data_IF_678522445267
#
_entry.id   IF_678522445267
#
_cell.length_a   1.000
_cell.length_b   1.000
_cell.length_c   1.000
_cell.angle_alpha   90.00
_cell.angle_beta   90.00
_cell.angle_gamma   90.00
#
_symmetry.space_group_name_H-M   'P 1'
#
loop_
_entity.id
_entity.type
_entity.pdbx_description
1 polymer ?
#
# COMPACT_ATOMS: atom_id res chain seq x y z
N UNK A 1 -2.97 -7.91 1.25
CA UNK A 1 -1.28 -8.24 1.66
C UNK A 1 -0.81 -7.48 0.62
N UNK A 2 -1.04 -6.88 -0.67
CA UNK A 2 -0.33 -5.81 -1.39
C UNK A 2 -0.42 -4.47 -0.45
N UNK A 3 -1.78 -4.21 -0.11
CA UNK A 3 -2.08 -2.51 0.91
C UNK A 3 -1.11 -2.78 1.87
N UNK A 4 -0.64 -3.77 2.76
CA UNK A 4 0.28 -4.13 4.11
C UNK A 4 1.54 -3.57 3.60
N UNK A 5 2.15 -4.12 2.24
CA UNK A 5 3.11 -3.89 1.78
C UNK A 5 3.40 -2.10 1.53
N UNK A 6 2.57 -2.18 1.17
CA UNK A 6 2.56 -0.30 0.49
C UNK A 6 2.53 0.24 1.78
N UNK A 7 1.84 0.00 2.65
CA UNK A 7 1.67 1.12 3.76
C UNK A 7 3.01 0.69 4.85
N UNK A 8 3.44 -0.46 4.34
CA UNK A 8 5.09 -0.51 5.07
C UNK A 8 6.19 0.62 4.65
N UNK A 9 6.04 0.58 2.67
CA UNK A 9 6.88 1.18 2.35
C UNK A 9 6.82 0.73 1.46
N UNK A 10 7.16 0.80 -0.13
CA UNK A 10 7.97 0.27 -1.33
C UNK A 10 8.43 0.96 -1.82
N UNK A 11 8.67 0.79 -3.42
CA UNK A 11 9.48 1.68 -3.89
C UNK A 11 8.47 2.53 -5.43
N UNK A 12 7.37 1.90 -5.39
CA UNK A 12 6.36 2.91 -6.24
C UNK A 12 5.88 3.66 -5.83
N UNK A 13 5.70 4.04 -4.34
CA UNK A 13 5.18 5.25 -3.90
C UNK A 13 5.29 5.58 -2.26
N UNK A 14 5.04 6.50 -2.04
CA UNK A 14 5.54 7.42 -0.58
C UNK A 14 4.66 6.19 0.29
N UNK A 15 4.92 6.20 1.15
CA UNK A 15 3.95 5.52 2.36
C UNK A 15 3.73 6.53 3.79
N UNK A 16 2.60 6.56 4.69
CA UNK A 16 2.18 6.97 5.54
C UNK A 16 3.04 7.47 6.49
N UNK A 17 3.87 8.37 7.05
CA UNK A 17 4.88 8.95 7.94
C UNK A 17 4.18 8.77 9.71
N UNK A 18 5.29 7.80 10.26
CA UNK A 18 4.93 7.61 11.23
C UNK A 18 4.39 6.23 11.26
N UNK A 19 3.61 5.46 10.58
CA UNK A 19 3.30 4.09 10.09
C UNK A 19 4.51 2.81 10.09
N UNK A 20 4.81 2.37 10.70
CA UNK A 20 5.92 1.15 10.83
C UNK A 20 4.80 -0.15 10.27
N UNK A 21 5.53 -1.19 10.36
CA UNK A 21 5.06 -2.74 10.92
C UNK A 21 4.31 -2.86 11.39
N UNK A 22 4.62 -2.43 12.74
CA UNK A 22 3.43 -2.95 13.75
C UNK A 22 2.13 -2.62 13.58
N UNK A 23 2.35 -0.98 13.38
CA UNK A 23 1.29 -0.66 13.28
C UNK A 23 0.12 -0.73 12.08
N UNK A 24 1.54 -0.88 10.56
CA UNK A 24 0.84 -0.97 9.49
C UNK A 24 -0.22 -2.59 9.28
N UNK A 25 0.10 -3.30 10.24
CA UNK A 25 -0.43 -4.82 10.40
C UNK A 25 -1.79 -4.75 11.68
N UNK A 26 -2.15 -4.34 12.33
CA UNK A 26 -2.99 -3.99 12.92
C UNK A 26 -4.26 -3.27 12.15
N UNK A 27 -3.61 -2.07 11.56
CA UNK A 27 -4.44 -1.10 10.90
C UNK A 27 -5.28 -2.25 9.70
N UNK A 28 -4.22 -2.96 8.96
CA UNK A 28 -4.84 -3.64 7.97
C UNK A 28 -5.67 -4.74 8.16
N UNK A 29 -4.99 -5.55 9.08
CA UNK A 29 -6.24 -6.47 10.23
C UNK A 29 -7.71 -6.32 10.74
N UNK A 30 -7.81 -4.66 10.74
CA UNK A 30 -8.55 -4.45 11.45
C UNK A 30 -9.76 -3.65 10.19
N UNK A 31 -8.95 -2.94 9.47
CA UNK A 31 -9.80 -2.41 7.68
C UNK A 31 -9.75 -2.75 6.75
N UNK A 32 -8.78 -3.64 6.48
CA UNK A 32 -8.49 -4.46 5.38
C UNK A 32 -8.11 -4.03 4.34
N UNK A 33 -8.23 -2.42 3.64
CA UNK A 33 -7.66 -2.03 2.48
C UNK A 33 -7.28 -0.20 3.56
N UNK A 34 -6.21 0.21 2.73
CA UNK A 34 -5.69 1.55 2.46
C UNK A 34 -6.80 2.94 2.63
N UNK A 35 -7.74 2.37 2.05
CA UNK A 35 -9.13 2.92 1.58
C UNK A 35 -9.97 3.29 3.15
N UNK A 36 -9.59 1.91 3.52
CA UNK A 36 -10.99 1.98 4.56
C UNK A 36 -9.80 2.58 5.63
N UNK A 37 -8.84 2.22 5.92
CA UNK A 37 -7.40 2.87 6.72
C UNK A 37 -7.97 4.21 6.71
N UNK A 38 -7.47 5.08 5.54
CA UNK A 38 -7.52 6.80 5.26
C UNK A 38 -8.93 7.28 5.69
N UNK A 39 -10.11 6.08 5.91
CA UNK A 39 -11.23 6.66 6.77
C UNK A 39 -11.38 6.83 8.05
N UNK A 40 -10.80 6.07 8.62
CA UNK A 40 -10.64 6.18 9.91
C UNK A 40 -9.18 5.79 10.92
N UNK A 41 -8.30 6.39 10.54
CA UNK A 41 -7.17 7.10 10.73
C UNK A 41 -7.31 8.62 11.67
N UNK A 42 -6.50 8.70 12.50
CA UNK A 42 -6.42 10.32 12.53
C UNK A 42 -5.23 11.07 12.17
N UNK A 43 -5.81 11.53 10.52
CA UNK A 43 -5.26 12.42 9.94
C UNK A 43 -3.80 13.19 10.60
N UNK A 44 -4.15 14.25 11.11
CA UNK A 44 -3.16 15.05 11.57
C UNK A 44 -2.17 14.56 12.74
N UNK A 45 -2.33 13.50 13.08
CA UNK A 45 -1.05 12.05 13.17
C UNK A 45 -0.64 11.56 12.80
N UNK A 46 -0.71 10.71 11.43
CA UNK A 46 -0.87 9.87 10.42
C UNK A 46 -1.03 10.57 9.00
N UNK A 47 -0.57 11.78 8.91
CA UNK A 47 -0.85 12.71 7.25
C UNK A 47 -0.41 11.98 6.34
N UNK A 48 -1.36 11.58 5.11
CA UNK A 48 -1.09 10.50 4.21
C UNK A 48 -0.03 11.47 3.28
N UNK A 49 0.51 11.08 2.36
CA UNK A 49 1.56 11.97 1.39
C UNK A 49 0.70 12.02 0.27
N UNK A 50 0.83 13.67 0.00
CA UNK A 50 0.51 14.71 -1.27
C UNK A 50 -0.02 13.38 -2.02
N UNK A 51 -1.11 13.63 -3.05
CA UNK A 51 -1.35 12.88 -4.48
C UNK A 51 -0.81 11.65 -4.30
N UNK A 52 -1.01 10.50 -2.97
CA UNK A 52 -0.35 9.49 -3.05
C UNK A 52 -1.12 8.92 -3.91
N UNK A 53 -0.26 8.11 -4.87
CA UNK A 53 -1.00 7.13 -5.81
C UNK A 53 -0.76 5.61 -5.52
N UNK A 54 -1.11 5.05 -4.29
CA UNK A 54 -0.77 3.96 -3.72
C UNK A 54 -2.09 2.90 -4.61
N UNK A 55 -2.94 3.62 -5.47
CA UNK A 55 -3.52 2.61 -6.41
C UNK A 55 -2.87 2.43 -7.45
N UNK A 56 -1.99 2.94 -7.75
CA UNK A 56 -0.84 2.50 -9.30
C UNK A 56 0.25 1.31 -8.90
N UNK A 57 0.70 2.13 -7.58
CA UNK A 57 1.49 0.72 -6.64
C UNK A 57 0.30 -0.34 -6.36
N UNK A 58 -0.52 -0.71 -6.12
CA UNK A 58 -1.59 -1.78 -6.12
C UNK A 58 -1.53 -2.49 -7.30
N UNK A 59 -2.04 -1.81 -8.40
CA UNK A 59 -2.36 -2.40 -9.74
C UNK A 59 -0.95 -3.04 -10.47
N UNK A 60 0.33 -2.16 -10.03
CA UNK A 60 1.63 -3.20 -9.94
C UNK A 60 1.80 -3.56 -9.72
N UNK A 61 1.54 -4.55 -8.37
CA UNK A 61 1.74 -5.33 -7.82
C UNK A 61 0.86 -6.55 -8.69
N UNK A 62 -0.19 -6.22 -8.44
CA UNK A 62 -1.47 -7.14 -8.84
C UNK A 62 -1.67 -7.94 -10.27
N UNK A 63 -1.04 -6.66 -11.05
CA UNK A 63 -0.79 -6.86 -12.62
C UNK A 63 0.49 -6.66 -13.38
N UNK A 64 1.36 -7.16 -12.85
CA UNK A 64 2.63 -6.58 -13.47
C UNK A 64 2.77 -6.95 -14.93
N UNK A 65 3.89 -6.08 -15.60
CA UNK A 65 4.14 -6.68 -17.16
C UNK A 65 5.29 -7.41 -16.30
N UNK A 66 4.95 -8.61 -17.26
CA UNK A 66 5.49 -10.60 -17.27
C UNK A 66 5.21 -11.07 -18.46
N UNK A 67 6.68 -11.23 -18.65
CA UNK A 67 6.37 -12.11 -19.91
C UNK A 67 5.78 -13.47 -19.89
N UNK A 68 5.03 -13.75 -20.99
CA UNK A 68 4.21 -14.94 -20.87
C UNK A 68 5.21 -16.41 -20.93
N UNK A 69 5.41 -16.76 -19.75
CA UNK A 69 5.95 -18.16 -19.47
C UNK A 69 6.36 -19.22 -20.44
N UNK A 70 5.43 -19.37 -21.84
CA UNK A 70 4.95 -20.31 -22.42
C UNK A 70 6.31 -19.47 -23.77
N UNK A 71 6.64 -18.39 -23.85
CA UNK A 71 7.20 -17.72 -24.59
C UNK A 71 8.99 -17.54 -24.46
N UNK A 72 9.38 -17.72 -22.95
CA UNK A 72 11.05 -18.00 -22.51
C UNK A 72 11.06 -19.83 -22.81
N UNK A 73 11.97 -19.89 -23.25
CA UNK A 73 12.99 -21.30 -23.47
C UNK A 73 13.92 -21.18 -22.04
#
# INVERSE_FOLDING_TARGET
>A
FIDFCILMGCDYTDSIRGIGPKKAIELIRKHKSIEAILGNIDKAKYPPPDNWNYRGARDLFANPEVADPESIE
#
